data_IF_031497724600
#
_entry.id   IF_031497724600
#
_cell.length_a   1.000
_cell.length_b   1.000
_cell.length_c   1.000
_cell.angle_alpha   90.00
_cell.angle_beta   90.00
_cell.angle_gamma   90.00
#
_symmetry.space_group_name_H-M   'P 1'
#
loop_
_entity.id
_entity.type
_entity.pdbx_description
1 polymer ?
#
# COMPACT_ATOMS: atom_id res chain seq x y z
N UNK A 1 -29.09 -16.14 -22.09
CA UNK A 1 -28.44 -15.80 -21.61
C UNK A 1 -27.84 -16.72 -20.37
N UNK A 2 -26.62 -17.57 -20.64
CA UNK A 2 -25.43 -18.00 -19.71
C UNK A 2 -25.27 -16.92 -18.66
N UNK A 3 -25.47 -16.61 -17.58
CA UNK A 3 -24.74 -15.86 -16.41
C UNK A 3 -23.64 -16.79 -16.11
N UNK A 4 -22.68 -16.08 -16.17
CA UNK A 4 -21.05 -16.60 -15.86
C UNK A 4 -20.79 -15.64 -14.27
N UNK A 5 -21.23 -16.59 -13.60
CA UNK A 5 -20.83 -15.98 -11.79
C UNK A 5 -19.02 -16.52 -11.77
N UNK A 6 -18.41 -14.84 -12.03
CA UNK A 6 -17.29 -14.80 -11.75
C UNK A 6 -16.89 -14.86 -10.24
N UNK A 7 -16.70 -15.98 -9.61
CA UNK A 7 -15.74 -16.04 -8.43
C UNK A 7 -14.57 -15.33 -7.91
N UNK A 8 -14.34 -14.22 -7.71
CA UNK A 8 -12.67 -14.10 -6.80
C UNK A 8 -12.87 -14.98 -5.97
N UNK A 9 -11.17 -16.11 -6.02
CA UNK A 9 -10.58 -16.87 -5.02
C UNK A 9 -9.35 -15.78 -4.85
N UNK A 10 -9.79 -15.33 -3.11
CA UNK A 10 -8.34 -15.16 -3.03
C UNK A 10 -7.60 -15.80 -2.20
N UNK A 11 -6.39 -15.45 -3.55
CA UNK A 11 -4.60 -15.88 -3.35
C UNK A 11 -4.60 -15.34 -2.17
N UNK A 12 -3.68 -16.29 -1.41
CA UNK A 12 -3.16 -15.92 -0.47
C UNK A 12 -1.55 -15.28 -0.57
N UNK A 13 -1.79 -14.03 -0.18
CA UNK A 13 -0.32 -13.40 -0.70
C UNK A 13 0.91 -13.89 -0.64
N UNK A 14 1.94 -14.56 -1.26
CA UNK A 14 3.52 -14.61 -0.85
C UNK A 14 3.46 -14.15 -0.45
N UNK A 15 4.56 -14.43 1.24
CA UNK A 15 5.15 -12.84 2.05
C UNK A 15 6.81 -12.81 1.57
N UNK A 16 6.22 -11.84 0.30
CA UNK A 16 7.26 -11.07 -0.39
C UNK A 16 8.20 -9.97 0.31
N UNK A 17 9.12 -10.84 1.26
CA UNK A 17 9.73 -9.27 2.52
C UNK A 17 10.22 -8.44 1.33
N UNK A 18 9.99 -7.50 1.24
CA UNK A 18 10.21 -6.01 0.90
C UNK A 18 11.92 -5.72 0.65
N UNK A 19 12.38 -6.41 1.47
CA UNK A 19 14.09 -6.41 1.83
C UNK A 19 14.81 -6.81 0.38
N UNK A 20 13.94 -6.94 -0.78
CA UNK A 20 14.56 -6.53 -1.99
C UNK A 20 14.69 -5.53 -3.06
N UNK A 21 13.47 -4.50 -1.93
CA UNK A 21 13.23 -3.20 -3.01
C UNK A 21 15.33 -2.73 -2.94
N UNK A 22 15.34 -1.52 -3.71
CA UNK A 22 16.11 -0.76 -3.65
C UNK A 22 15.71 0.07 -2.88
N UNK A 23 16.90 1.49 -2.82
CA UNK A 23 16.56 2.54 -2.22
C UNK A 23 15.70 3.33 -2.89
N UNK A 24 15.80 3.27 -4.09
CA UNK A 24 15.74 4.12 -5.58
C UNK A 24 14.23 3.98 -5.53
N UNK A 25 13.44 2.78 -4.79
CA UNK A 25 12.21 2.16 -4.75
C UNK A 25 11.49 2.75 -3.27
N UNK A 26 12.26 3.06 -2.58
CA UNK A 26 11.71 3.79 -1.54
C UNK A 26 11.58 5.35 -0.94
N UNK A 27 11.73 5.78 -2.44
CA UNK A 27 12.13 6.93 -2.44
C UNK A 27 10.52 7.79 -3.14
N UNK A 28 10.28 8.84 -3.16
CA UNK A 28 9.45 9.50 -4.33
C UNK A 28 10.55 9.87 -5.50
N UNK A 29 10.01 10.13 -6.16
CA UNK A 29 10.89 10.99 -7.43
C UNK A 29 11.36 12.47 -7.06
N UNK A 30 11.33 12.91 -6.04
CA UNK A 30 12.02 14.08 -5.13
C UNK A 30 13.28 13.88 -4.17
N UNK A 31 13.07 12.34 -3.84
CA UNK A 31 14.42 11.92 -3.14
C UNK A 31 13.11 11.97 -1.69
N UNK A 32 12.02 12.03 -1.40
CA UNK A 32 11.66 11.85 -0.08
C UNK A 32 11.17 10.12 -0.11
N UNK A 33 11.42 10.13 1.58
CA UNK A 33 11.19 8.98 1.92
C UNK A 33 9.49 8.74 2.13
N UNK A 34 8.96 7.71 0.92
CA UNK A 34 7.99 7.05 1.19
C UNK A 34 7.58 6.03 0.80
N UNK A 35 7.99 4.59 1.50
CA UNK A 35 8.07 3.99 2.49
C UNK A 35 8.05 3.75 4.00
N UNK A 36 7.09 4.39 4.35
CA UNK A 36 7.36 5.20 5.84
C UNK A 36 7.32 3.86 6.59
N UNK A 37 6.74 2.80 6.21
CA UNK A 37 6.28 1.33 7.19
C UNK A 37 5.80 0.49 6.73
N UNK A 38 6.69 -0.87 7.11
CA UNK A 38 6.42 -2.31 6.56
C UNK A 38 6.68 -3.16 7.49
N UNK A 39 5.57 -3.69 7.72
CA UNK A 39 5.21 -5.26 8.44
C UNK A 39 4.68 -6.46 8.33
N UNK A 40 4.76 -7.35 8.10
CA UNK A 40 4.60 -8.71 7.44
C UNK A 40 3.22 -8.99 7.25
N UNK A 41 2.18 -7.90 7.89
CA UNK A 41 0.98 -8.25 7.22
C UNK A 41 0.40 -6.54 6.42
N UNK A 42 1.33 -5.63 6.47
CA UNK A 42 0.97 -4.56 6.48
C UNK A 42 2.06 -3.34 5.38
N UNK A 43 2.08 -2.95 4.76
CA UNK A 43 3.20 -1.72 3.48
C UNK A 43 2.03 -0.46 3.70
N UNK A 44 2.73 0.59 3.81
CA UNK A 44 2.29 1.91 4.35
C UNK A 44 3.06 2.69 3.36
N UNK A 45 2.15 3.06 2.35
CA UNK A 45 2.91 3.83 1.01
C UNK A 45 2.40 5.42 1.45
N UNK A 46 3.50 6.41 2.09
CA UNK A 46 2.85 7.47 1.80
C UNK A 46 4.23 8.53 2.15
N UNK A 47 4.13 9.85 2.53
CA UNK A 47 4.91 10.77 2.52
C UNK A 47 5.24 11.09 3.60
N UNK A 48 6.26 12.05 4.85
CA UNK A 48 6.43 11.86 6.05
C UNK A 48 5.21 13.71 6.20
N UNK A 49 4.94 14.15 5.03
CA UNK A 49 4.34 15.20 4.70
C UNK A 49 2.70 14.74 4.82
N UNK A 50 2.64 13.93 3.87
CA UNK A 50 1.18 13.22 3.74
C UNK A 50 0.56 12.73 5.39
N UNK A 51 1.27 11.98 5.63
CA UNK A 51 1.25 11.58 7.14
C UNK A 51 0.76 12.80 7.92
N UNK A 52 1.81 14.12 7.99
CA UNK A 52 0.94 14.71 9.12
C UNK A 52 0.19 15.74 8.99
N UNK A 53 -0.11 15.75 7.50
CA UNK A 53 -1.70 16.25 7.00
C UNK A 53 -2.84 15.25 7.24
N UNK A 54 -2.87 13.63 7.46
CA UNK A 54 -3.54 12.78 7.36
C UNK A 54 -3.96 13.09 9.51
N UNK A 55 -2.99 12.74 9.99
CA UNK A 55 -2.94 13.09 11.70
C UNK A 55 -3.84 14.33 12.03
N UNK A 56 -4.10 15.41 11.16
CA UNK A 56 -4.88 16.54 11.56
C UNK A 56 -6.06 16.05 11.22
N UNK A 57 -6.38 15.47 10.49
CA UNK A 57 -7.86 14.68 9.35
C UNK A 57 -8.52 13.84 10.12
N UNK A 58 -9.63 14.51 10.91
CA UNK A 58 -10.78 13.64 11.33
C UNK A 58 -11.28 12.45 10.85
N UNK A 59 -11.65 12.29 9.63
CA UNK A 59 -11.24 11.19 9.01
C UNK A 59 -10.64 10.85 7.69
N UNK A 60 -10.07 9.34 7.49
CA UNK A 60 -9.27 9.03 6.41
C UNK A 60 -10.44 8.34 5.80
N UNK A 61 -10.41 8.80 4.73
CA UNK A 61 -10.70 8.02 3.55
C UNK A 61 -9.77 7.63 2.43
N UNK A 62 -9.68 6.02 2.24
CA UNK A 62 -8.66 5.08 1.89
C UNK A 62 -9.35 5.02 0.70
N UNK A 63 -9.50 4.65 -0.59
CA UNK A 63 -9.94 4.31 -1.30
C UNK A 63 -9.04 2.82 -1.65
N UNK A 64 -9.17 1.76 -1.44
CA UNK A 64 -8.67 0.87 -1.61
C UNK A 64 -9.22 -0.25 -2.33
N UNK A 65 -8.45 -0.04 -3.60
CA UNK A 65 -8.13 -1.59 -4.33
C UNK A 65 -7.30 -2.67 -3.81
N UNK A 66 -8.40 -3.68 -2.67
CA UNK A 66 -7.65 -4.32 -1.91
C UNK A 66 -8.07 -5.51 -3.27
N UNK A 67 -7.06 -6.45 -4.16
CA UNK A 67 -7.32 -7.14 -4.58
C UNK A 67 -7.55 -8.91 -3.25
#
# INVERSE_FOLDING_TARGET
MLKQTIRRQRQTPATTSTDDLTDDLRKTYRGEDFLLHEEKDMIIFTTKSNLSALKQSKHWFADGTFK
#
